data_IF_597642384244
#
_entry.id   IF_597642384244
#
_cell.length_a   1.000
_cell.length_b   1.000
_cell.length_c   1.000
_cell.angle_alpha   90.00
_cell.angle_beta   90.00
_cell.angle_gamma   90.00
#
_symmetry.space_group_name_H-M   'P 1'
#
loop_
_entity.id
_entity.type
_entity.pdbx_description
1 polymer ?
#
# COMPACT_ATOMS: atom_id res chain seq x y z
N UNK A 1 15.20 -20.76 11.66
CA UNK A 1 14.23 -20.02 13.14
C UNK A 1 12.95 -20.98 12.02
N UNK A 2 12.06 -20.47 11.08
CA UNK A 2 10.96 -21.10 10.65
C UNK A 2 11.12 -22.02 9.98
N UNK A 3 11.87 -23.07 9.57
CA UNK A 3 12.07 -24.08 9.09
C UNK A 3 11.40 -25.45 10.18
N UNK A 4 12.02 -24.62 11.27
CA UNK A 4 12.02 -26.26 12.66
C UNK A 4 10.56 -26.00 12.85
N UNK A 5 9.46 -24.43 12.79
CA UNK A 5 8.43 -24.54 12.96
C UNK A 5 7.56 -25.38 12.06
N UNK A 6 8.00 -25.00 10.73
CA UNK A 6 7.36 -25.42 9.56
C UNK A 6 7.32 -27.45 9.71
N UNK A 7 8.34 -28.29 10.27
CA UNK A 7 8.17 -29.36 10.65
C UNK A 7 7.02 -29.83 11.37
N UNK A 8 7.07 -29.05 12.49
CA UNK A 8 5.97 -29.36 13.99
C UNK A 8 4.32 -28.68 13.27
N UNK A 9 3.95 -28.36 12.24
CA UNK A 9 3.20 -27.70 11.85
C UNK A 9 1.57 -28.90 11.74
N UNK A 10 2.16 -30.45 11.29
CA UNK A 10 1.47 -31.31 11.26
C UNK A 10 0.46 -31.89 12.74
N UNK A 11 1.09 -31.74 13.82
CA UNK A 11 1.24 -32.16 14.93
C UNK A 11 0.94 -30.60 15.89
N UNK A 12 0.70 -29.88 15.15
CA UNK A 12 0.44 -28.48 16.08
C UNK A 12 -0.83 -28.21 15.78
N UNK A 13 -1.67 -27.05 16.66
CA UNK A 13 -3.26 -26.72 16.58
C UNK A 13 -2.34 -25.27 16.50
N UNK A 14 -1.58 -24.83 15.47
CA UNK A 14 -1.37 -23.71 15.01
C UNK A 14 -1.24 -23.32 13.47
N UNK A 15 -1.83 -21.84 13.23
CA UNK A 15 -2.00 -21.61 11.64
C UNK A 15 -0.89 -20.52 11.70
N UNK A 16 0.03 -20.74 10.35
CA UNK A 16 0.70 -19.66 10.39
C UNK A 16 0.43 -18.81 9.30
N UNK A 17 0.40 -17.92 9.06
CA UNK A 17 0.04 -16.98 7.68
C UNK A 17 0.78 -15.86 7.78
N UNK A 18 1.80 -15.78 6.50
CA UNK A 18 2.98 -15.19 6.51
C UNK A 18 2.35 -14.63 4.80
N UNK A 19 2.94 -13.10 4.96
CA UNK A 19 3.02 -12.44 3.59
C UNK A 19 4.45 -11.98 2.89
N UNK A 20 4.88 -12.44 1.42
CA UNK A 20 6.06 -12.22 0.80
C UNK A 20 5.86 -11.50 -0.05
N UNK A 21 7.00 -10.89 -0.39
CA UNK A 21 6.80 -10.10 -1.68
C UNK A 21 8.04 -10.80 -2.62
N UNK A 22 7.61 -10.94 -4.15
CA UNK A 22 8.46 -12.00 -5.32
C UNK A 22 9.78 -11.48 -5.15
N UNK A 23 10.12 -10.20 -5.09
CA UNK A 23 11.07 -9.91 -5.57
C UNK A 23 12.25 -9.86 -4.46
N UNK A 24 11.71 -10.39 -2.97
CA UNK A 24 12.45 -10.67 -2.15
C UNK A 24 12.83 -11.77 -1.76
N UNK A 25 12.24 -12.65 -2.46
CA UNK A 25 12.66 -14.03 -2.80
C UNK A 25 13.83 -14.27 -3.36
N UNK A 26 14.87 -14.66 -2.74
CA UNK A 26 16.30 -15.52 -3.53
C UNK A 26 15.80 -16.67 -3.45
N UNK A 27 15.85 -17.09 -4.96
CA UNK A 27 15.63 -18.31 -5.57
C UNK A 27 16.74 -19.45 -5.07
N UNK A 28 17.88 -19.40 -4.32
CA UNK A 28 18.88 -20.03 -3.50
C UNK A 28 18.77 -20.06 -2.18
N UNK A 29 17.74 -18.94 -2.24
CA UNK A 29 17.87 -18.90 -0.01
C UNK A 29 16.78 -19.85 0.52
N UNK A 30 17.17 -19.66 2.14
CA UNK A 30 16.24 -20.68 2.63
C UNK A 30 15.18 -20.32 2.90
N UNK A 31 14.21 -19.35 2.61
CA UNK A 31 13.36 -19.27 2.81
C UNK A 31 12.48 -20.21 1.07
N UNK A 32 13.17 -19.75 0.06
CA UNK A 32 11.94 -20.57 -1.16
C UNK A 32 12.46 -22.06 -0.94
N UNK A 33 13.57 -22.64 -0.56
CA UNK A 33 13.29 -24.08 -0.01
C UNK A 33 12.41 -24.98 0.63
N UNK A 34 12.04 -24.31 1.69
CA UNK A 34 10.96 -24.04 2.50
C UNK A 34 9.88 -23.98 2.03
N UNK A 35 9.46 -23.15 0.89
CA UNK A 35 8.46 -22.97 0.06
C UNK A 35 7.91 -24.45 -0.44
N UNK A 36 9.13 -24.68 -1.35
CA UNK A 36 9.45 -25.13 -2.23
C UNK A 36 9.02 -27.26 -1.79
N UNK A 37 9.61 -27.35 -0.18
CA UNK A 37 9.54 -28.43 0.73
C UNK A 37 8.21 -28.71 1.04
N UNK A 38 7.31 -27.28 1.06
CA UNK A 38 5.86 -27.49 1.93
C UNK A 38 4.65 -27.73 0.55
N UNK A 39 5.05 -27.11 -1.00
CA UNK A 39 4.50 -27.14 -1.64
C UNK A 39 4.11 -28.91 -2.28
N UNK A 40 2.69 -28.56 -1.78
CA UNK A 40 2.08 -29.81 -2.77
C UNK A 40 1.51 -30.64 -1.32
N UNK A 41 1.81 -30.48 0.07
CA UNK A 41 1.41 -31.01 1.64
C UNK A 41 0.13 -30.09 1.84
N UNK A 42 -0.84 -31.28 1.88
CA UNK A 42 -2.25 -31.02 2.51
C UNK A 42 -2.24 -29.60 3.55
N UNK A 43 -1.67 -29.34 4.21
CA UNK A 43 -1.68 -28.14 5.23
C UNK A 43 -0.57 -26.72 4.70
N UNK A 44 0.06 -26.95 3.65
CA UNK A 44 0.17 -25.83 3.13
C UNK A 44 -0.38 -25.28 2.15
N UNK A 45 -1.08 -23.64 1.87
CA UNK A 45 -1.44 -23.33 0.85
C UNK A 45 -0.62 -22.11 0.46
N UNK A 46 -0.91 -21.48 -0.78
CA UNK A 46 -0.02 -20.24 -1.22
C UNK A 46 -1.11 -19.73 -2.04
N UNK A 47 -1.26 -18.34 -1.69
CA UNK A 47 -1.93 -17.34 -2.59
C UNK A 47 -1.51 -16.24 -3.11
N UNK A 48 -1.28 -16.14 -4.62
CA UNK A 48 -0.71 -15.30 -5.12
C UNK A 48 -1.89 -14.41 -5.31
N UNK A 49 -1.35 -13.22 -4.96
CA UNK A 49 -2.30 -11.59 -5.47
C UNK A 49 -1.46 -10.81 -6.39
N UNK A 50 -2.44 -11.34 -7.26
CA UNK A 50 -2.34 -10.51 -8.66
C UNK A 50 -2.91 -9.50 -9.00
N UNK A 51 -2.70 -8.59 -10.24
CA UNK A 51 -3.35 -7.55 -9.97
C UNK A 51 -5.42 -7.98 -9.99
N UNK A 52 -6.27 -6.81 -9.53
CA UNK A 52 -7.30 -6.85 -10.02
C UNK A 52 -7.92 -6.75 -11.39
N UNK A 53 -9.09 -8.19 -11.34
CA UNK A 53 -9.85 -7.93 -12.37
C UNK A 53 -10.35 -6.24 -12.72
N UNK A 54 -11.12 -6.23 -14.09
CA UNK A 54 -12.42 -5.20 -13.33
C UNK A 54 -13.32 -5.66 -12.61
N UNK A 55 -13.89 -5.89 -12.63
CA UNK A 55 -14.83 -6.46 -11.97
C UNK A 55 -14.33 -6.42 -10.35
N UNK A 56 -13.17 -7.35 -10.25
CA UNK A 56 -12.61 -7.13 -8.70
C UNK A 56 -12.13 -6.25 -8.27
N UNK A 57 -12.25 -5.27 -8.91
CA UNK A 57 -11.96 -3.43 -8.78
C UNK A 57 -13.09 -2.77 -8.35
N UNK A 58 -14.04 -2.98 -9.47
CA UNK A 58 -15.62 -2.90 -8.90
C UNK A 58 -15.85 -2.88 -7.66
N UNK A 59 -15.57 -4.40 -6.99
CA UNK A 59 -15.88 -4.74 -6.10
C UNK A 59 -15.55 -3.83 -4.85
N UNK A 60 -13.80 -3.36 -5.35
CA UNK A 60 -13.04 -3.02 -3.96
C UNK A 60 -13.67 -1.42 -3.65
N UNK A 61 -13.89 -1.39 -5.08
CA UNK A 61 -14.48 0.55 -4.95
C UNK A 61 -15.62 0.61 -4.02
N UNK A 62 -16.71 -0.06 -4.15
CA UNK A 62 -17.59 0.09 -4.05
C UNK A 62 -17.67 -0.30 -2.48
N UNK A 63 -16.70 -1.18 -2.12
CA UNK A 63 -16.69 -1.37 -0.60
C UNK A 63 -16.22 -0.18 0.10
N UNK A 64 -14.77 0.78 -0.40
CA UNK A 64 -14.82 2.20 -0.31
C UNK A 64 -15.63 2.95 0.01
N UNK A 65 -16.84 3.45 -0.99
CA UNK A 65 -17.54 4.22 -1.04
C UNK A 65 -18.70 3.91 -0.23
N UNK A 66 -18.69 2.96 1.03
CA UNK A 66 -19.73 2.46 1.89
C UNK A 66 -20.89 1.97 0.78
N UNK A 67 -20.76 1.15 0.17
CA UNK A 67 -21.59 0.32 -0.73
C UNK A 67 -22.31 1.09 -1.69
N UNK A 68 -21.74 2.13 -2.29
CA UNK A 68 -22.23 2.71 -3.05
C UNK A 68 -22.03 2.05 -4.73
N UNK A 69 -22.88 2.13 -5.27
CA UNK A 69 -22.48 1.30 -6.62
C UNK A 69 -21.73 1.82 -7.69
N UNK A 70 -20.68 1.72 -8.03
CA UNK A 70 -19.61 2.39 -8.63
C UNK A 70 -19.67 2.18 -10.45
N UNK A 71 -20.09 2.89 -10.80
CA UNK A 71 -20.74 2.78 -12.43
C UNK A 71 -19.80 2.47 -13.20
N UNK A 72 -19.69 1.63 -14.44
CA UNK A 72 -19.00 0.58 -14.74
C UNK A 72 -17.99 1.07 -15.95
N UNK A 73 -18.55 2.64 -16.11
CA UNK A 73 -17.28 3.77 -16.54
C UNK A 73 -16.53 4.26 -15.72
N UNK A 74 -16.50 4.36 -14.48
CA UNK A 74 -15.75 5.11 -13.48
C UNK A 74 -14.46 3.69 -13.25
N UNK A 75 -14.98 2.76 -12.98
CA UNK A 75 -14.41 0.75 -12.66
C UNK A 75 -13.45 0.85 -14.11
N UNK A 76 -13.77 1.53 -15.19
CA UNK A 76 -13.21 1.12 -16.31
C UNK A 76 -11.85 2.24 -16.28
N UNK A 77 -12.79 3.23 -16.06
CA UNK A 77 -11.38 4.88 -16.01
C UNK A 77 -10.67 4.36 -15.10
N UNK A 78 -10.45 4.21 -14.05
CA UNK A 78 -9.35 3.38 -13.09
C UNK A 78 -9.20 2.54 -12.95
N UNK A 79 -9.59 1.27 -13.63
CA UNK A 79 -8.89 -0.11 -14.08
C UNK A 79 -7.68 0.53 -14.79
N UNK A 80 -8.07 1.36 -16.22
CA UNK A 80 -7.10 1.31 -17.25
C UNK A 80 -5.98 1.92 -16.73
N UNK A 81 -6.25 3.20 -16.22
CA UNK A 81 -4.93 4.20 -15.16
C UNK A 81 -3.77 3.27 -14.59
N UNK A 82 -4.53 2.26 -13.74
CA UNK A 82 -4.25 1.54 -12.58
C UNK A 82 -3.73 0.03 -12.95
N UNK A 83 -3.89 0.02 -14.30
CA UNK A 83 -3.72 -1.90 -14.72
C UNK A 83 -4.02 -2.20 -13.61
N UNK A 84 -5.25 -2.55 -13.22
CA UNK A 84 -5.56 -3.33 -11.89
C UNK A 84 -5.03 -3.31 -10.59
N UNK A 85 -3.93 -2.16 -10.41
CA UNK A 85 -2.79 -2.30 -9.48
C UNK A 85 -3.92 -1.74 -7.63
N UNK A 86 -4.40 -2.91 -7.11
CA UNK A 86 -5.00 -2.50 -6.39
C UNK A 86 -5.07 -0.75 -5.04
N UNK A 87 -3.22 -0.68 -4.60
CA UNK A 87 -3.42 0.53 -4.10
C UNK A 87 -3.36 1.95 -4.64
N UNK A 88 -2.89 1.69 -6.08
CA UNK A 88 -2.69 2.57 -7.04
C UNK A 88 -4.40 3.18 -7.13
N UNK A 89 -5.48 1.82 -7.51
CA UNK A 89 -6.11 2.38 -7.79
C UNK A 89 -7.51 2.83 -6.56
N UNK A 90 -6.69 3.09 -5.51
CA UNK A 90 -7.05 3.56 -4.07
C UNK A 90 -6.80 5.10 -4.38
N UNK A 91 -6.04 4.94 -4.69
CA UNK A 91 -4.88 6.34 -4.56
C UNK A 91 -5.58 7.12 -5.73
N UNK A 92 -6.11 6.99 -6.53
CA UNK A 92 -6.59 7.41 -7.64
C UNK A 92 -7.76 7.61 -7.90
N UNK A 93 -8.85 7.12 -6.60
CA UNK A 93 -10.13 7.39 -6.00
C UNK A 93 -10.25 8.36 -4.93
N UNK A 94 -9.38 8.52 -4.56
CA UNK A 94 -9.02 9.17 -3.25
C UNK A 94 -8.47 10.91 -4.40
N UNK A 95 -7.91 11.03 -4.99
CA UNK A 95 -7.39 12.21 -5.68
C UNK A 95 -9.19 12.56 -6.68
N UNK A 96 -9.58 11.54 -7.04
CA UNK A 96 -10.68 12.21 -7.69
C UNK A 96 -12.12 12.64 -6.82
N UNK A 97 -12.05 12.11 -5.39
CA UNK A 97 -13.09 12.66 -4.37
C UNK A 97 -12.32 13.96 -4.11
N UNK A 98 -10.98 14.41 -3.90
CA UNK A 98 -10.26 15.34 -2.99
C UNK A 98 -10.21 16.78 -4.38
N UNK A 99 -10.47 16.36 -5.58
CA UNK A 99 -10.87 17.17 -6.74
C UNK A 99 -12.49 17.72 -6.82
N UNK A 100 -12.91 17.05 -6.15
CA UNK A 100 -14.44 16.75 -6.17
C UNK A 100 -15.48 16.36 -7.75
N UNK A 101 -14.39 15.64 -8.10
CA UNK A 101 -15.32 14.60 -9.52
C UNK A 101 -15.65 14.01 -9.02
N UNK A 102 -15.71 12.84 -8.48
CA UNK A 102 -16.60 12.23 -7.82
C UNK A 102 -16.93 12.68 -6.52
N UNK A 103 -18.45 12.55 -6.01
CA UNK A 103 -18.87 12.83 -5.31
C UNK A 103 -20.06 11.77 -4.42
N UNK A 104 -19.71 11.88 -3.09
CA UNK A 104 -20.74 10.75 -2.43
C UNK A 104 -21.86 11.25 -1.86
N UNK A 105 -22.95 10.99 -2.35
CA UNK A 105 -24.18 11.90 -2.00
C UNK A 105 -25.04 10.21 -1.14
N UNK A 106 -24.71 10.03 0.01
CA UNK A 106 -25.34 8.87 0.55
C UNK A 106 -24.60 7.88 0.35
N UNK A 107 -25.54 7.05 -0.82
CA UNK A 107 -25.17 5.69 -1.21
C UNK A 107 -25.30 5.99 -2.59
N UNK A 108 -25.38 7.16 -3.51
CA UNK A 108 -25.35 7.39 -4.48
C UNK A 108 -23.91 8.02 -5.05
N UNK A 109 -23.25 7.63 -6.12
CA UNK A 109 -22.01 8.08 -6.63
C UNK A 109 -22.77 9.10 -7.34
N UNK A 110 -21.94 10.93 -7.26
CA UNK A 110 -22.13 11.62 -8.25
C UNK A 110 -21.01 11.76 -9.65
N UNK A 111 -21.04 11.87 -10.36
CA UNK A 111 -19.62 11.76 -11.55
C UNK A 111 -19.39 13.31 -12.48
N UNK A 112 -18.82 14.12 -12.10
CA UNK A 112 -18.20 15.55 -13.31
C UNK A 112 -18.32 14.40 -14.49
N UNK A 113 -18.91 14.42 -15.22
CA UNK A 113 -18.59 13.22 -16.69
C UNK A 113 -17.23 14.65 -17.15
N UNK A 114 -17.36 15.96 -17.21
CA UNK A 114 -16.22 17.01 -17.74
C UNK A 114 -14.94 16.84 -17.21
N UNK A 115 -14.59 16.93 -16.36
CA UNK A 115 -14.37 16.83 -14.94
C UNK A 115 -13.04 15.50 -15.14
N UNK A 116 -13.91 13.79 -15.23
CA UNK A 116 -13.40 12.95 -15.51
C UNK A 116 -12.53 13.06 -16.72
N UNK A 117 -13.33 13.51 -17.92
CA UNK A 117 -12.66 13.73 -19.44
C UNK A 117 -11.02 14.36 -19.61
N UNK A 118 -11.58 15.52 -18.57
CA UNK A 118 -10.36 16.69 -18.49
C UNK A 118 -9.17 16.04 -17.81
N UNK A 119 -9.18 15.32 -17.03
CA UNK A 119 -8.16 14.73 -16.10
C UNK A 119 -7.33 13.80 -16.92
N UNK A 120 -6.04 13.98 -16.82
CA UNK A 120 -5.46 12.70 -17.44
C UNK A 120 -4.93 11.75 -15.96
N UNK A 121 -5.38 10.95 -15.30
CA UNK A 121 -5.04 9.87 -14.07
C UNK A 121 -3.51 10.17 -14.73
N UNK A 122 -2.51 10.71 -14.48
CA UNK A 122 -1.36 10.19 -14.30
C UNK A 122 -0.99 8.69 -14.76
N UNK A 123 0.05 8.18 -15.72
CA UNK A 123 0.70 7.06 -16.14
C UNK A 123 1.68 6.39 -15.05
N UNK A 124 2.10 7.41 -14.08
CA UNK A 124 2.82 6.94 -13.21
C UNK A 124 2.02 7.56 -11.82
N UNK A 125 2.57 6.26 -10.90
CA UNK A 125 2.14 6.48 -9.41
C UNK A 125 3.11 7.57 -9.02
N UNK A 126 4.09 8.19 -9.31
CA UNK A 126 5.33 9.22 -9.19
C UNK A 126 4.60 10.47 -8.90
N UNK A 127 3.67 11.27 -9.68
CA UNK A 127 3.30 12.04 -10.03
C UNK A 127 2.07 12.21 -9.24
N UNK A 128 1.11 11.60 -8.61
CA UNK A 128 -0.03 11.45 -7.74
C UNK A 128 0.99 11.55 -6.28
N UNK A 129 1.85 10.83 -5.94
CA UNK A 129 2.33 10.69 -5.20
C UNK A 129 2.96 12.11 -5.01
N UNK A 130 3.55 12.75 -5.99
CA UNK A 130 4.01 14.13 -5.49
C UNK A 130 3.49 15.04 -5.30
N UNK A 131 1.94 15.32 -6.12
CA UNK A 131 0.78 16.09 -5.39
C UNK A 131 0.33 15.54 -4.05
N UNK A 132 0.53 14.42 -3.73
CA UNK A 132 0.32 14.30 -2.29
C UNK A 132 1.26 14.51 -1.56
N UNK A 133 2.49 14.72 -1.48
CA UNK A 133 3.39 15.12 -0.86
C UNK A 133 3.81 16.77 -0.73
N UNK A 134 3.29 17.10 -2.03
CA UNK A 134 3.28 19.05 -2.19
C UNK A 134 2.07 19.40 -0.71
N UNK A 135 1.15 18.48 -0.70
CA UNK A 135 -0.03 19.08 0.07
C UNK A 135 0.44 19.20 1.72
N UNK A 136 1.55 18.77 1.63
CA UNK A 136 2.25 19.51 3.61
C UNK A 136 3.24 20.34 3.17
N UNK A 137 2.78 20.87 4.83
CA UNK A 137 4.04 22.33 5.04
C UNK A 137 5.52 21.62 4.54
N UNK A 138 6.50 22.34 4.42
CA UNK A 138 7.75 22.37 4.44
C UNK A 138 8.69 21.34 5.04
N UNK A 139 7.97 21.81 7.03
CA UNK A 139 8.59 20.89 7.96
C UNK A 139 8.60 19.27 7.37
N UNK A 140 7.22 19.20 7.03
CA UNK A 140 7.07 17.85 7.00
C UNK A 140 7.45 17.41 5.53
N UNK A 141 7.48 17.91 4.86
CA UNK A 141 8.54 17.98 3.33
C UNK A 141 9.93 17.52 3.58
N UNK A 142 10.34 18.48 4.01
CA UNK A 142 11.86 18.28 4.51
C UNK A 142 11.81 16.83 5.70
N UNK A 143 11.61 16.43 6.27
CA UNK A 143 11.29 15.60 7.07
C UNK A 143 11.56 13.91 6.16
N UNK A 144 10.46 14.06 5.22
CA UNK A 144 10.61 13.07 4.65
C UNK A 144 11.44 12.88 3.10
N UNK A 145 12.08 13.64 2.75
CA UNK A 145 13.13 14.26 2.23
C UNK A 145 14.65 13.42 2.85
N UNK A 146 14.78 14.01 4.37
CA UNK A 146 15.27 13.50 4.99
C UNK A 146 15.48 11.82 4.96
N UNK A 147 14.15 11.37 5.52
CA UNK A 147 14.20 9.87 5.48
C UNK A 147 14.33 8.94 4.35
N UNK A 148 14.02 9.89 3.22
CA UNK A 148 14.15 8.89 2.28
C UNK A 148 15.92 8.93 1.92
N UNK A 149 16.57 9.65 2.28
CA UNK A 149 18.40 9.45 2.26
C UNK A 149 18.83 8.96 3.20
N UNK A 150 18.37 8.09 4.38
CA UNK A 150 18.33 7.09 5.06
C UNK A 150 17.76 5.44 4.72
N UNK A 151 17.37 5.27 3.95
CA UNK A 151 17.02 4.41 2.81
C UNK A 151 15.64 3.78 2.97
N UNK A 152 15.22 2.57 2.61
CA UNK A 152 14.02 1.64 2.56
C UNK A 152 13.18 1.89 4.12
N UNK A 153 14.07 2.06 5.21
CA UNK A 153 13.79 1.92 6.51
C UNK A 153 14.77 2.86 7.37
N UNK A 154 14.51 3.35 8.15
CA UNK A 154 15.07 4.73 9.42
C UNK A 154 14.90 4.18 10.93
N UNK A 155 15.94 4.53 11.16
CA UNK A 155 15.79 4.56 12.96
C UNK A 155 15.22 6.18 13.09
N UNK A 156 14.49 6.25 14.27
CA UNK A 156 14.18 7.72 14.68
C UNK A 156 15.47 8.51 15.27
N UNK A 157 16.33 7.72 15.67
CA UNK A 157 18.01 8.41 15.78
C UNK A 157 18.55 9.07 15.48
N UNK A 158 18.44 8.24 13.85
CA UNK A 158 19.15 9.00 12.74
C UNK A 158 18.24 9.80 11.89
N UNK A 159 17.21 9.95 12.26
CA UNK A 159 16.05 11.07 11.89
C UNK A 159 16.44 12.43 12.49
N UNK A 160 16.62 12.21 14.21
CA UNK A 160 16.60 13.52 14.68
C UNK A 160 18.11 13.99 14.70
N UNK A 161 19.26 12.96 14.53
CA UNK A 161 20.30 13.45 14.21
C UNK A 161 20.25 14.52 12.90
N UNK A 162 19.79 13.84 11.94
CA UNK A 162 20.05 14.55 10.63
C UNK A 162 18.96 15.98 10.33
N UNK A 163 17.45 15.73 11.01
CA UNK A 163 16.84 16.59 10.63
C UNK A 163 16.60 17.89 11.92
N UNK A 164 17.73 17.94 12.97
CA UNK A 164 17.70 18.61 14.17
C UNK A 164 16.47 18.83 14.83
N UNK A 165 15.43 17.89 14.49
CA UNK A 165 14.42 18.40 15.23
C UNK A 165 14.28 17.81 16.84
N UNK A 166 13.58 18.23 17.04
CA UNK A 166 12.74 17.95 18.82
C UNK A 166 12.07 16.57 18.40
N UNK A 167 12.18 15.64 19.80
CA UNK A 167 11.48 14.28 20.02
C UNK A 167 9.98 14.55 19.62
N UNK A 168 9.22 15.69 20.65
CA UNK A 168 8.01 15.90 20.32
C UNK A 168 7.45 15.98 18.47
N UNK A 169 8.42 17.25 17.89
CA UNK A 169 7.82 17.46 16.42
C UNK A 169 8.10 16.03 15.82
N UNK A 170 8.82 15.07 15.75
CA UNK A 170 9.41 14.00 14.77
C UNK A 170 7.99 12.93 15.20
N UNK A 171 7.61 12.93 16.65
CA UNK A 171 6.07 11.96 17.00
C UNK A 171 4.90 12.56 16.53
N UNK A 172 5.19 14.10 16.12
CA UNK A 172 3.62 14.78 15.29
C UNK A 172 4.11 14.56 14.16
N UNK A 173 5.00 14.66 13.37
CA UNK A 173 5.20 14.52 12.16
C UNK A 173 4.67 13.07 11.57
N UNK A 174 5.32 11.68 12.00
CA UNK A 174 5.32 10.39 11.83
C UNK A 174 3.85 10.28 12.45
N UNK A 175 3.13 10.52 13.05
CA UNK A 175 1.81 10.39 14.05
C UNK A 175 1.09 10.68 12.57
N UNK A 176 0.96 11.69 12.21
CA UNK A 176 0.50 12.32 10.26
C UNK A 176 0.83 11.66 9.63
N UNK A 177 1.78 10.99 9.12
CA UNK A 177 2.34 10.39 7.76
C UNK A 177 2.05 9.12 7.96
N UNK A 178 2.27 8.27 9.18
CA UNK A 178 1.60 6.53 9.35
C UNK A 178 -0.18 6.97 9.17
N UNK A 179 -0.86 8.28 9.89
CA UNK A 179 -2.11 7.83 9.66
C UNK A 179 -2.61 7.86 8.13
N UNK A 180 -1.84 9.42 7.31
CA UNK A 180 -2.20 8.94 5.88
C UNK A 180 -1.57 8.09 4.81
N UNK A 181 -0.91 6.92 5.68
CA UNK A 181 -0.16 5.81 5.24
C UNK A 181 0.75 6.38 4.22
N UNK A 182 1.54 7.42 4.49
CA UNK A 182 2.59 7.92 3.73
C UNK A 182 4.26 6.87 4.22
N UNK A 183 4.03 6.30 5.55
CA UNK A 183 5.09 6.14 6.39
C UNK A 183 4.20 4.76 7.09
N UNK A 184 4.68 3.83 6.67
CA UNK A 184 4.81 2.41 7.49
C UNK A 184 5.52 1.68 8.90
N UNK A 185 5.37 1.24 9.56
CA UNK A 185 5.83 0.57 10.55
C UNK A 185 6.07 -0.60 10.37
N UNK A 186 7.59 -0.87 9.85
CA UNK A 186 8.23 -2.11 9.96
C UNK A 186 8.72 -2.62 11.15
N UNK A 187 8.27 -3.84 11.59
CA UNK A 187 9.23 -4.40 12.71
C UNK A 187 10.33 -4.90 12.06
N UNK A 188 11.49 -3.93 12.58
CA UNK A 188 12.76 -4.39 12.37
C UNK A 188 12.98 -6.04 12.51
N UNK A 189 13.55 -6.66 11.48
CA UNK A 189 14.05 -7.66 11.60
C UNK A 189 15.14 -8.03 12.08
N UNK A 190 15.61 -8.32 13.41
CA UNK A 190 16.32 -8.79 13.85
C UNK A 190 17.73 -9.44 13.69
N UNK A 191 18.33 -9.28 12.30
CA UNK A 191 19.45 -9.80 12.05
C UNK A 191 20.31 -9.02 10.91
N UNK A 192 20.84 -8.28 11.27
CA UNK A 192 22.28 -8.01 10.42
C UNK A 192 23.54 -8.29 11.52
#
# INVERSE_FOLDING_TARGET
MIGKLVSLLPQSRIFLCGTLREEELDPEGQLQKIINDLSGKSYFDSIKLSRLSSAGLGELLTSKLNRAETPPNLVTYIHKGTSGNPFFALEVLKFLLEKGIIVLDGKKLKIDSEGLNSILIPDRLEKIWMENLERYDESIQNFLSVSALAGRGFDLEIIKFLSGYSENKIFEVLFLLLKDQVLIQSQKRKNE
#
